data_IF_448998636665
#
_entry.id   IF_448998636665
#
_cell.length_a   1.000
_cell.length_b   1.000
_cell.length_c   1.000
_cell.angle_alpha   90.00
_cell.angle_beta   90.00
_cell.angle_gamma   90.00
#
_symmetry.space_group_name_H-M   'P 1'
#
loop_
_entity.id
_entity.type
_entity.pdbx_description
1 polymer ?
#
# COMPACT_ATOMS: atom_id res chain seq x y z
N UNK A 1 38.43 57.16 -63.89
CA UNK A 1 37.40 57.92 -64.20
C UNK A 1 37.47 58.83 -65.13
N UNK A 2 37.40 58.35 -66.61
CA UNK A 2 37.16 58.84 -68.28
C UNK A 2 36.12 59.58 -68.02
N UNK A 3 35.88 60.52 -68.55
CA UNK A 3 34.57 61.83 -68.31
C UNK A 3 33.62 61.12 -69.27
N UNK A 4 32.12 61.36 -68.85
CA UNK A 4 30.68 61.08 -69.43
C UNK A 4 30.33 60.96 -70.23
N UNK A 5 31.43 61.80 -71.26
CA UNK A 5 31.81 61.98 -72.72
C UNK A 5 31.86 61.42 -72.87
N UNK A 6 33.05 60.28 -72.57
CA UNK A 6 33.63 59.11 -73.58
C UNK A 6 33.15 57.91 -73.37
N UNK A 7 31.87 57.15 -72.04
CA UNK A 7 31.09 56.67 -71.72
C UNK A 7 30.29 56.71 -72.99
N UNK A 8 29.71 58.01 -72.82
CA UNK A 8 28.36 58.24 -74.53
C UNK A 8 28.40 57.81 -75.12
N UNK A 9 30.02 57.84 -75.88
CA UNK A 9 30.83 57.80 -77.27
C UNK A 9 30.87 55.94 -77.69
N UNK A 10 31.29 55.38 -76.05
CA UNK A 10 31.31 53.75 -76.07
C UNK A 10 30.10 53.32 -75.94
N UNK A 11 28.64 53.83 -75.47
CA UNK A 11 27.63 53.22 -75.34
C UNK A 11 26.75 53.43 -77.03
N UNK A 12 27.06 54.28 -77.52
CA UNK A 12 26.73 54.51 -79.01
C UNK A 12 27.56 53.21 -79.75
N UNK A 13 28.51 53.52 -80.00
CA UNK A 13 29.26 52.34 -80.84
C UNK A 13 29.03 50.79 -80.27
N UNK A 14 29.03 50.73 -78.94
CA UNK A 14 28.61 49.24 -78.46
C UNK A 14 27.17 48.44 -78.87
N UNK A 15 26.11 49.60 -78.66
CA UNK A 15 24.70 49.36 -79.24
C UNK A 15 24.52 49.59 -80.26
N UNK A 16 24.80 50.60 -81.15
CA UNK A 16 24.35 51.17 -82.56
C UNK A 16 25.70 50.09 -83.58
N UNK A 17 26.54 50.07 -83.26
CA UNK A 17 27.79 49.56 -84.41
C UNK A 17 27.62 48.16 -84.00
N UNK A 18 27.87 47.90 -82.82
CA UNK A 18 28.28 46.13 -82.42
C UNK A 18 27.04 45.17 -82.40
N UNK A 19 25.99 45.80 -81.57
CA UNK A 19 24.64 45.26 -81.57
C UNK A 19 23.72 45.40 -82.22
N UNK A 20 24.11 46.35 -83.28
CA UNK A 20 22.85 47.20 -84.17
C UNK A 20 23.56 46.26 -85.46
N UNK A 21 24.44 46.74 -86.01
CA UNK A 21 25.06 45.99 -87.18
C UNK A 21 25.74 44.80 -86.98
N UNK A 22 26.13 44.48 -86.13
CA UNK A 22 26.52 42.89 -86.55
C UNK A 22 25.54 42.08 -85.97
N UNK A 23 24.40 42.39 -84.81
CA UNK A 23 23.01 41.97 -84.73
C UNK A 23 22.48 41.46 -86.11
N UNK A 24 22.09 42.37 -86.79
CA UNK A 24 21.44 42.66 -88.00
C UNK A 24 21.98 41.50 -88.97
N UNK A 25 23.54 41.96 -89.24
CA UNK A 25 23.83 40.92 -90.17
C UNK A 25 23.85 40.01 -89.85
N UNK A 26 23.45 39.11 -88.37
CA UNK A 26 23.66 37.81 -88.00
C UNK A 26 21.91 37.18 -88.27
N UNK A 27 21.30 38.34 -87.98
CA UNK A 27 19.98 37.83 -88.69
C UNK A 27 19.90 37.71 -89.67
N UNK A 28 19.92 38.42 -90.56
CA UNK A 28 20.28 38.90 -91.91
C UNK A 28 21.06 37.54 -92.81
N UNK A 29 21.96 37.10 -92.31
CA UNK A 29 22.96 36.02 -92.77
C UNK A 29 22.32 34.47 -92.24
N UNK A 30 22.40 34.15 -90.77
CA UNK A 30 22.12 32.79 -90.14
C UNK A 30 21.02 32.37 -90.18
N UNK A 31 20.19 33.24 -89.97
CA UNK A 31 18.64 32.67 -89.18
C UNK A 31 17.82 32.42 -90.66
N UNK A 32 18.55 32.64 -92.07
CA UNK A 32 17.61 32.45 -92.83
C UNK A 32 18.45 30.92 -93.67
N UNK A 33 19.65 30.76 -93.19
CA UNK A 33 20.42 29.37 -93.68
C UNK A 33 20.05 28.34 -92.25
N UNK A 34 19.76 28.81 -90.85
CA UNK A 34 19.10 27.78 -89.93
C UNK A 34 17.48 27.71 -90.50
N UNK A 35 16.97 28.60 -91.14
CA UNK A 35 15.49 28.19 -91.68
C UNK A 35 15.28 27.06 -92.54
N UNK A 36 16.11 27.60 -93.84
CA UNK A 36 16.59 26.58 -94.81
C UNK A 36 17.38 25.13 -94.08
N UNK A 37 17.96 24.88 -93.12
CA UNK A 37 18.88 23.47 -93.09
C UNK A 37 17.48 22.56 -92.35
N UNK A 38 17.03 23.21 -91.08
CA UNK A 38 16.28 22.67 -89.85
C UNK A 38 14.87 21.77 -91.00
N UNK A 39 14.42 22.64 -91.50
CA UNK A 39 13.49 21.74 -92.62
C UNK A 39 13.44 20.95 -93.64
N UNK A 40 15.04 21.31 -94.16
CA UNK A 40 15.38 20.35 -94.53
C UNK A 40 15.62 18.95 -93.87
N UNK A 41 16.86 19.09 -92.69
CA UNK A 41 17.17 18.18 -92.13
C UNK A 41 15.94 17.17 -91.49
N UNK A 42 14.64 17.83 -91.39
CA UNK A 42 13.72 16.93 -90.77
C UNK A 42 12.63 16.54 -91.92
N UNK A 43 13.20 16.86 -92.65
CA UNK A 43 12.64 16.37 -94.12
C UNK A 43 13.19 15.23 -94.55
N UNK A 44 14.68 15.20 -94.44
CA UNK A 44 15.31 13.81 -94.53
C UNK A 44 15.16 12.79 -93.90
N UNK A 45 15.08 13.10 -92.48
CA UNK A 45 14.61 12.44 -91.40
C UNK A 45 13.64 11.97 -91.25
N UNK A 46 12.48 12.30 -92.12
CA UNK A 46 11.02 12.04 -91.95
C UNK A 46 11.00 11.07 -93.31
N UNK A 47 11.34 11.00 -94.50
CA UNK A 47 11.83 10.35 -95.69
C UNK A 47 12.95 9.06 -95.37
N UNK A 48 13.46 9.21 -94.40
CA UNK A 48 14.61 8.47 -94.04
C UNK A 48 13.77 6.92 -92.71
N UNK A 49 12.40 7.79 -92.32
CA UNK A 49 11.98 7.33 -91.38
C UNK A 49 11.80 5.90 -91.44
N UNK A 50 11.17 5.22 -92.65
CA UNK A 50 10.54 3.87 -92.72
C UNK A 50 11.69 3.09 -92.95
N UNK A 51 12.86 3.52 -93.33
CA UNK A 51 14.01 2.41 -93.06
C UNK A 51 14.91 2.35 -91.27
N UNK A 52 14.67 3.79 -90.73
CA UNK A 52 15.67 3.22 -89.28
C UNK A 52 14.54 3.42 -88.12
N UNK A 53 13.12 3.44 -87.93
CA UNK A 53 11.74 3.45 -87.51
C UNK A 53 12.14 2.22 -87.15
N UNK A 54 11.39 0.89 -88.13
CA UNK A 54 11.18 -0.62 -87.81
C UNK A 54 12.45 -1.51 -86.87
N UNK A 55 13.86 -0.79 -87.30
CA UNK A 55 15.12 -0.95 -86.62
C UNK A 55 14.94 -0.55 -84.98
N UNK A 56 14.90 0.71 -84.84
CA UNK A 56 14.68 1.79 -83.65
C UNK A 56 13.43 0.63 -82.62
N UNK A 57 11.90 0.28 -83.26
CA UNK A 57 11.54 -0.13 -82.45
C UNK A 57 11.20 -1.32 -82.07
N UNK A 58 12.28 -2.22 -82.91
CA UNK A 58 12.33 -3.48 -82.56
C UNK A 58 14.01 -3.79 -81.44
N UNK A 59 14.34 -2.69 -81.51
CA UNK A 59 15.49 -2.86 -80.72
C UNK A 59 15.01 -2.31 -79.55
N UNK A 60 13.92 -1.01 -79.47
CA UNK A 60 13.19 -0.82 -78.19
C UNK A 60 12.76 -2.05 -77.60
N UNK A 61 12.17 -2.82 -78.33
CA UNK A 61 11.28 -3.93 -78.00
C UNK A 61 12.31 -5.16 -77.48
N UNK A 62 13.14 -5.26 -77.74
CA UNK A 62 13.99 -5.80 -77.17
C UNK A 62 14.44 -5.83 -75.65
N UNK A 63 15.04 -4.63 -75.77
CA UNK A 63 14.91 -3.75 -74.44
C UNK A 63 13.71 -3.70 -73.52
N UNK A 64 13.01 -3.59 -73.89
CA UNK A 64 11.77 -3.72 -73.01
C UNK A 64 11.00 -4.89 -72.76
N UNK A 65 11.63 -6.39 -73.00
CA UNK A 65 11.45 -7.72 -72.81
C UNK A 65 12.47 -7.97 -71.82
N UNK A 66 13.65 -7.77 -72.43
CA UNK A 66 14.74 -8.14 -71.65
C UNK A 66 15.24 -7.24 -70.22
N UNK A 67 15.41 -5.55 -70.39
CA UNK A 67 15.81 -4.79 -69.35
C UNK A 67 14.26 -3.70 -68.68
N UNK A 68 13.92 -3.23 -69.32
CA UNK A 68 12.83 -2.94 -68.48
C UNK A 68 11.27 -2.44 -69.63
N UNK A 69 10.25 -2.99 -68.90
CA UNK A 69 9.04 -3.24 -69.90
C UNK A 69 8.53 -1.82 -68.93
N UNK A 70 8.77 -0.53 -69.73
CA UNK A 70 7.77 0.70 -70.10
C UNK A 70 6.22 0.50 -70.41
N UNK A 71 6.09 -0.26 -70.75
CA UNK A 71 4.25 -0.67 -71.35
C UNK A 71 3.37 -1.53 -70.02
N UNK A 72 4.07 -1.72 -69.32
CA UNK A 72 3.45 -2.43 -67.73
C UNK A 72 2.53 -1.54 -67.20
N UNK A 73 1.07 -1.07 -67.57
CA UNK A 73 0.40 0.06 -66.67
C UNK A 73 -0.16 -0.50 -65.49
N UNK A 74 0.40 -1.47 -64.88
CA UNK A 74 0.38 -1.77 -63.11
C UNK A 74 0.94 -1.49 -62.18
N UNK A 75 0.32 -1.26 -60.97
CA UNK A 75 1.39 -0.79 -60.36
C UNK A 75 2.40 -1.80 -59.37
N UNK A 76 2.13 -3.31 -59.40
CA UNK A 76 2.67 -4.38 -58.89
C UNK A 76 3.69 -5.27 -59.73
N UNK A 77 3.77 -4.85 -60.72
CA UNK A 77 4.75 -5.32 -61.62
C UNK A 77 6.47 -5.06 -61.51
N UNK A 78 6.73 -6.24 -60.87
CA UNK A 78 8.93 -5.52 -61.43
C UNK A 78 9.27 -5.20 -62.71
N UNK A 79 9.39 -4.11 -62.98
CA UNK A 79 9.86 -3.21 -64.27
C UNK A 79 11.18 -3.70 -64.87
N UNK A 80 11.72 -4.72 -64.14
CA UNK A 80 13.35 -4.77 -64.13
C UNK A 80 13.58 -6.14 -64.49
N UNK A 81 14.08 -6.51 -65.73
CA UNK A 81 14.21 -8.00 -65.73
C UNK A 81 13.01 -9.13 -66.02
N UNK A 82 11.84 -8.40 -66.81
CA UNK A 82 10.48 -9.14 -67.00
C UNK A 82 10.74 -10.46 -67.49
N UNK A 83 11.43 -10.79 -68.39
CA UNK A 83 11.87 -12.33 -68.72
C UNK A 83 12.34 -13.21 -67.55
N UNK A 84 13.83 -12.35 -66.88
CA UNK A 84 14.19 -13.65 -65.84
C UNK A 84 13.24 -13.71 -64.64
N UNK A 85 12.22 -12.61 -64.27
CA UNK A 85 11.26 -12.89 -62.71
C UNK A 85 10.28 -13.73 -63.47
N UNK A 86 9.79 -13.33 -65.02
CA UNK A 86 8.47 -14.67 -65.26
C UNK A 86 8.81 -16.03 -64.80
N UNK A 87 10.28 -16.48 -65.99
CA UNK A 87 10.60 -17.85 -65.82
C UNK A 87 10.97 -18.37 -64.51
N UNK A 88 12.15 -17.26 -63.72
CA UNK A 88 12.28 -17.97 -62.23
C UNK A 88 11.32 -18.01 -60.85
N UNK A 89 10.63 -16.55 -60.75
CA UNK A 89 9.65 -16.38 -59.65
C UNK A 89 8.61 -17.33 -59.96
N UNK A 90 7.72 -16.64 -61.43
CA UNK A 90 6.26 -16.96 -61.65
C UNK A 90 5.80 -18.23 -62.05
N UNK A 91 7.36 -19.22 -62.89
CA UNK A 91 6.71 -20.38 -63.51
C UNK A 91 7.54 -21.49 -62.55
N UNK A 92 9.05 -21.42 -61.92
CA UNK A 92 9.85 -22.08 -61.53
C UNK A 92 8.79 -21.89 -59.83
N UNK A 93 9.01 -21.37 -59.26
CA UNK A 93 8.85 -21.42 -57.83
C UNK A 93 7.67 -20.90 -57.44
N UNK A 94 5.99 -20.20 -58.34
CA UNK A 94 5.31 -20.57 -58.12
C UNK A 94 4.52 -21.64 -58.80
N UNK A 95 5.15 -21.89 -59.75
CA UNK A 95 4.54 -22.86 -60.76
C UNK A 95 4.60 -24.49 -60.48
N UNK A 96 6.35 -24.55 -59.75
CA UNK A 96 6.74 -26.16 -59.69
C UNK A 96 6.89 -26.59 -57.50
N UNK A 97 7.90 -25.35 -57.58
CA UNK A 97 7.96 -25.37 -56.00
C UNK A 97 6.56 -25.15 -55.34
N UNK A 98 6.43 -24.12 -55.38
CA UNK A 98 4.96 -23.75 -54.93
C UNK A 98 4.07 -24.87 -54.79
N UNK A 99 3.53 -26.28 -55.76
CA UNK A 99 2.74 -27.11 -55.21
C UNK A 99 3.47 -28.06 -54.50
N UNK A 100 4.38 -28.44 -55.14
CA UNK A 100 5.38 -29.25 -54.23
C UNK A 100 5.33 -29.00 -52.48
N UNK A 101 5.63 -27.85 -52.05
CA UNK A 101 5.69 -27.57 -50.96
C UNK A 101 4.23 -27.84 -50.25
N UNK A 102 3.15 -27.14 -51.43
CA UNK A 102 2.08 -27.31 -50.41
C UNK A 102 1.47 -28.85 -50.05
N UNK A 103 1.98 -29.96 -51.23
CA UNK A 103 1.61 -31.45 -51.07
C UNK A 103 2.43 -31.49 -49.64
N UNK A 104 3.84 -31.34 -49.81
CA UNK A 104 4.57 -32.17 -48.52
C UNK A 104 3.52 -31.32 -46.87
N UNK A 105 3.57 -29.72 -47.12
CA UNK A 105 2.75 -29.40 -46.23
C UNK A 105 1.58 -29.46 -45.71
N UNK A 106 0.97 -30.31 -46.49
CA UNK A 106 -0.89 -30.96 -46.42
C UNK A 106 -0.49 -32.34 -45.57
N UNK A 107 0.51 -33.37 -45.53
CA UNK A 107 0.87 -34.29 -45.10
C UNK A 107 1.67 -33.84 -43.37
N UNK A 108 2.52 -32.82 -43.84
CA UNK A 108 3.57 -32.29 -42.64
C UNK A 108 2.82 -31.69 -41.32
N UNK A 109 1.53 -31.23 -42.03
CA UNK A 109 1.04 -30.08 -41.14
C UNK A 109 -0.06 -30.81 -39.88
N UNK A 110 -0.49 -31.95 -40.59
CA UNK A 110 -1.65 -32.35 -39.61
C UNK A 110 -0.48 -32.96 -38.40
N UNK A 111 0.32 -34.11 -38.99
CA UNK A 111 1.12 -34.73 -38.01
C UNK A 111 2.03 -33.77 -36.95
N UNK A 112 2.39 -32.83 -37.18
CA UNK A 112 3.30 -31.54 -36.23
C UNK A 112 2.07 -31.24 -35.15
N UNK A 113 0.99 -30.89 -35.68
CA UNK A 113 -0.14 -30.04 -35.26
C UNK A 113 -0.92 -31.58 -33.75
N UNK A 114 -0.39 -32.65 -34.42
CA UNK A 114 -1.07 -33.92 -33.56
C UNK A 114 0.11 -34.37 -32.61
N UNK A 115 1.45 -33.62 -32.99
CA UNK A 115 2.19 -34.00 -31.69
C UNK A 115 2.55 -33.12 -30.98
N UNK A 116 1.88 -31.48 -31.13
CA UNK A 116 1.59 -30.45 -30.59
C UNK A 116 0.73 -30.91 -29.54
N UNK A 117 -0.30 -31.04 -30.07
CA UNK A 117 -1.69 -31.62 -29.69
C UNK A 117 -1.62 -32.80 -28.41
N UNK A 118 -0.69 -33.81 -28.09
CA UNK A 118 -0.22 -34.85 -27.71
C UNK A 118 0.57 -34.37 -26.84
N UNK A 119 1.63 -33.71 -26.53
CA UNK A 119 2.54 -33.06 -25.72
C UNK A 119 1.47 -32.10 -24.81
N UNK A 120 0.45 -31.01 -25.37
CA UNK A 120 0.27 -29.93 -24.40
C UNK A 120 -1.33 -30.81 -23.59
N UNK A 121 -1.75 -32.30 -24.20
CA UNK A 121 -2.39 -32.89 -23.44
C UNK A 121 -1.34 -33.87 -22.18
N UNK A 122 -0.71 -34.26 -22.71
CA UNK A 122 0.39 -34.84 -21.70
C UNK A 122 0.78 -33.48 -20.84
N UNK A 123 1.52 -32.76 -21.26
CA UNK A 123 1.71 -31.54 -19.92
C UNK A 123 0.58 -31.09 -19.02
N UNK A 124 -0.64 -31.21 -19.53
CA UNK A 124 -1.73 -30.87 -18.97
C UNK A 124 -2.36 -31.98 -18.00
N UNK A 125 -2.09 -32.88 -18.09
CA UNK A 125 -2.49 -34.13 -17.39
C UNK A 125 -1.40 -34.74 -16.61
N UNK A 126 -0.06 -34.37 -16.78
CA UNK A 126 1.24 -34.40 -15.98
C UNK A 126 1.20 -33.53 -14.66
N UNK A 127 0.85 -31.83 -15.33
CA UNK A 127 0.43 -30.67 -14.39
C UNK A 127 -0.35 -30.98 -13.60
N UNK A 128 -1.94 -31.29 -14.12
CA UNK A 128 -3.20 -31.86 -13.24
C UNK A 128 -2.49 -32.98 -11.91
N UNK A 129 -2.08 -33.75 -12.16
CA UNK A 129 -1.68 -34.86 -11.51
C UNK A 129 -0.45 -34.34 -10.32
N UNK A 130 0.14 -33.47 -10.73
CA UNK A 130 0.90 -33.44 -9.63
C UNK A 130 0.62 -32.05 -8.83
N UNK A 131 -0.40 -30.98 -9.33
CA UNK A 131 -1.14 -30.29 -8.66
C UNK A 131 -2.11 -31.03 -7.61
N UNK A 132 -2.79 -32.12 -7.80
CA UNK A 132 -3.98 -32.99 -7.01
C UNK A 132 -2.78 -34.01 -5.94
N UNK A 133 -1.74 -34.28 -6.59
CA UNK A 133 -0.73 -35.48 -5.65
C UNK A 133 -0.49 -33.72 -4.72
N UNK A 134 -0.02 -32.87 -4.78
CA UNK A 134 0.27 -31.77 -3.90
C UNK A 134 -0.15 -31.59 -3.66
N UNK A 135 -1.29 -31.09 -3.58
CA UNK A 135 -2.66 -30.57 -2.76
C UNK A 135 -2.74 -31.96 -1.54
N UNK A 136 -3.18 -32.51 -2.29
CA UNK A 136 -3.64 -34.39 -1.44
C UNK A 136 -2.52 -34.62 0.07
N UNK A 137 -1.19 -34.66 -0.33
CA UNK A 137 -0.15 -34.93 0.00
C UNK A 137 0.09 -33.91 1.02
N UNK A 138 1.04 -32.78 0.57
CA UNK A 138 1.46 -31.90 1.04
C UNK A 138 0.92 -30.72 1.81
N UNK A 139 -0.19 -30.13 1.17
CA UNK A 139 -0.86 -28.73 1.47
C UNK A 139 -2.09 -29.24 2.56
N UNK A 140 -2.67 -30.13 2.24
CA UNK A 140 -4.26 -30.32 2.84
C UNK A 140 -2.90 -30.97 4.39
N UNK A 141 -2.51 -31.49 4.66
CA UNK A 141 -1.55 -32.33 5.58
C UNK A 141 -0.75 -31.39 6.65
N UNK A 142 0.16 -30.34 5.62
CA UNK A 142 0.99 -29.71 6.47
C UNK A 142 0.80 -28.63 6.17
N UNK A 143 0.15 -28.01 5.55
CA UNK A 143 -0.17 -25.95 5.17
C UNK A 143 -0.91 -25.65 6.65
N UNK A 144 -0.31 -24.97 7.45
CA UNK A 144 -1.01 -24.12 8.52
C UNK A 144 -1.01 -22.56 7.61
N UNK A 145 -2.22 -22.35 8.65
CA UNK A 145 -2.68 -21.15 8.20
C UNK A 145 -1.91 -20.14 8.48
N UNK A 146 -1.69 -18.90 7.68
CA UNK A 146 -0.71 -17.89 7.55
C UNK A 146 -1.08 -17.01 8.75
N UNK A 147 -0.76 -16.37 9.63
CA UNK A 147 -0.93 -15.39 10.45
C UNK A 147 -1.01 -14.29 10.20
N UNK A 148 -0.05 -13.82 8.95
CA UNK A 148 -0.64 -12.49 8.42
C UNK A 148 -0.39 -12.72 6.53
N UNK A 149 -1.42 -11.81 5.86
CA UNK A 149 -0.74 -11.64 4.46
C UNK A 149 0.81 -11.53 3.94
N UNK A 150 1.13 -12.55 3.22
CA UNK A 150 3.05 -12.08 2.93
C UNK A 150 2.88 -11.81 1.54
N UNK A 151 3.62 -11.81 0.89
CA UNK A 151 4.11 -11.81 -0.73
C UNK A 151 4.03 -13.43 -1.26
N UNK A 152 3.88 -14.23 -0.33
CA UNK A 152 4.42 -15.90 -0.65
C UNK A 152 2.73 -16.09 -1.01
N UNK A 153 2.06 -15.56 0.09
CA UNK A 153 0.62 -16.10 0.63
C UNK A 153 -0.07 -15.17 1.20
N UNK A 154 -1.39 -14.99 0.64
CA UNK A 154 -2.40 -13.89 0.89
C UNK A 154 -3.57 -14.41 0.92
N UNK A 155 -4.25 -14.60 2.47
CA UNK A 155 -5.55 -14.66 2.87
C UNK A 155 -6.45 -14.16 2.11
N UNK A 156 -7.54 -15.15 1.48
CA UNK A 156 -8.72 -14.53 0.69
C UNK A 156 -10.02 -15.15 1.54
N UNK A 157 -9.81 -15.64 2.88
CA UNK A 157 -11.18 -16.22 3.44
C UNK A 157 -10.81 -16.66 4.57
N UNK A 158 -11.16 -15.77 5.82
CA UNK A 158 -10.74 -16.68 7.41
C UNK A 158 -11.02 -15.10 8.26
N UNK A 159 -11.30 -15.50 9.34
CA UNK A 159 -11.32 -14.36 10.34
C UNK A 159 -10.01 -13.48 10.49
N UNK A 160 -10.37 -12.17 10.54
CA UNK A 160 -9.33 -10.90 10.42
C UNK A 160 -8.92 -10.56 8.63
N UNK A 161 -9.53 -10.53 8.36
CA UNK A 161 -9.28 -9.66 6.42
C UNK A 161 -10.26 -8.83 6.27
N UNK A 162 -11.44 -8.09 7.06
CA UNK A 162 -11.48 -6.74 7.52
C UNK A 162 -10.78 -6.16 7.54
N UNK A 163 -10.30 -4.56 6.94
CA UNK A 163 -9.51 -3.73 7.34
C UNK A 163 -9.54 -2.85 8.97
N UNK A 164 -10.91 -2.92 9.07
CA UNK A 164 -11.48 -2.49 10.09
C UNK A 164 -12.73 -3.57 10.79
N UNK A 165 -12.08 -3.98 11.85
CA UNK A 165 -13.26 -5.15 12.50
C UNK A 165 -12.82 -4.96 14.13
N UNK A 166 -14.35 -5.18 15.12
CA UNK A 166 -14.38 -4.49 16.13
C UNK A 166 -14.56 -5.96 17.10
N UNK A 167 -14.04 -5.99 18.79
CA UNK A 167 -14.44 -7.23 19.43
C UNK A 167 -15.24 -7.14 20.20
N UNK A 168 -16.26 -7.30 20.68
CA UNK A 168 -18.02 -7.66 21.49
C UNK A 168 -16.81 -8.57 22.39
N UNK A 169 -17.77 -7.71 24.06
CA UNK A 169 -17.10 -8.08 25.26
C UNK A 169 -18.35 -8.21 25.50
N UNK A 170 -18.73 -8.93 26.81
CA UNK A 170 -19.57 -9.63 27.72
C UNK A 170 -19.83 -7.87 28.54
N UNK A 171 -21.15 -7.53 28.71
CA UNK A 171 -20.92 -6.52 29.92
C UNK A 171 -20.77 -6.80 31.30
N UNK A 172 -20.64 -8.06 31.67
CA UNK A 172 -20.40 -8.36 33.00
C UNK A 172 -18.60 -8.21 33.18
N UNK A 173 -17.92 -8.52 32.03
CA UNK A 173 -16.43 -8.84 32.15
C UNK A 173 -16.18 -6.63 31.70
N UNK A 174 -16.91 -6.37 31.12
CA UNK A 174 -16.52 -5.02 31.46
C UNK A 174 -16.75 -3.82 32.71
N UNK A 175 -17.92 -4.34 33.17
CA UNK A 175 -17.95 -4.28 34.76
C UNK A 175 -16.83 -4.67 35.93
N UNK A 176 -16.29 -5.78 35.53
CA UNK A 176 -15.35 -6.44 35.94
C UNK A 176 -14.17 -5.21 35.94
N UNK A 177 -13.75 -5.29 34.96
CA UNK A 177 -12.38 -4.20 34.70
C UNK A 177 -12.84 -2.47 34.86
N UNK A 178 -13.92 -2.60 34.93
CA UNK A 178 -14.19 -0.97 35.94
C UNK A 178 -14.17 -1.18 37.23
N UNK A 179 -14.28 -2.59 37.79
CA UNK A 179 -13.97 -2.66 39.11
C UNK A 179 -12.52 -2.85 39.76
N UNK A 180 -11.95 -3.61 38.90
CA UNK A 180 -10.29 -3.31 38.90
C UNK A 180 -9.61 -2.05 39.02
N UNK A 181 -10.48 -0.98 37.76
CA UNK A 181 -9.74 0.18 37.88
C UNK A 181 -10.05 0.75 38.87
N UNK A 182 -11.43 0.96 39.62
CA UNK A 182 -11.37 1.50 40.81
C UNK A 182 -11.01 1.21 42.30
N UNK A 183 -10.60 -0.07 42.13
CA UNK A 183 -9.92 -0.56 43.07
C UNK A 183 -8.19 0.07 42.95
N UNK A 184 -7.47 0.09 41.44
CA UNK A 184 -6.41 0.75 41.86
C UNK A 184 -6.43 2.20 41.75
N UNK A 185 -7.34 2.86 41.44
CA UNK A 185 -7.58 4.28 42.11
C UNK A 185 -7.75 4.41 43.66
N UNK A 186 -8.48 3.22 44.17
CA UNK A 186 -8.61 2.99 45.24
C UNK A 186 -7.31 3.28 45.94
N UNK A 187 -6.47 2.24 45.83
CA UNK A 187 -4.93 1.75 46.43
C UNK A 187 -3.81 3.44 45.98
N UNK A 188 -4.20 3.75 45.07
CA UNK A 188 -3.17 5.35 44.90
C UNK A 188 -3.31 5.97 45.88
N UNK A 189 -4.81 6.52 46.02
CA UNK A 189 -5.26 7.70 47.44
C UNK A 189 -4.86 7.08 48.52
N UNK A 190 -5.11 5.65 48.73
CA UNK A 190 -4.83 5.15 50.07
C UNK A 190 -3.22 5.10 50.11
N UNK A 191 -2.50 4.94 49.15
CA UNK A 191 -0.74 5.07 49.53
C UNK A 191 -0.87 6.14 49.57
N UNK A 192 -1.07 7.40 48.70
CA UNK A 192 -0.91 8.85 49.26
C UNK A 192 -1.25 9.25 50.47
N UNK A 193 -2.66 8.95 51.21
CA UNK A 193 -2.80 9.35 52.18
C UNK A 193 -2.40 8.89 53.41
N UNK A 194 -1.70 7.46 53.29
CA UNK A 194 -0.74 6.85 54.01
C UNK A 194 0.18 7.40 54.30
N UNK A 195 1.33 7.55 53.19
CA UNK A 195 2.25 8.07 52.98
C UNK A 195 2.53 9.46 53.67
N UNK A 196 1.50 10.29 53.59
CA UNK A 196 1.38 11.56 54.48
C UNK A 196 1.09 11.60 55.66
N UNK A 197 0.34 10.37 56.66
CA UNK A 197 0.04 9.89 57.63
C UNK A 197 1.83 9.51 58.52
N UNK A 198 2.26 8.77 57.61
CA UNK A 198 3.62 8.04 57.84
C UNK A 198 4.55 9.32 57.78
N UNK A 199 4.77 10.29 56.99
CA UNK A 199 5.66 11.53 57.31
C UNK A 199 5.45 12.52 58.25
N UNK A 200 3.93 12.58 58.85
CA UNK A 200 3.63 13.52 59.90
C UNK A 200 4.54 13.74 61.05
N UNK A 201 4.72 12.65 61.61
CA UNK A 201 6.08 12.31 62.63
C UNK A 201 7.60 13.04 62.68
N UNK A 202 7.97 12.97 61.30
CA UNK A 202 8.98 13.58 60.67
C UNK A 202 8.84 14.91 60.62
N UNK A 203 7.87 15.40 60.15
CA UNK A 203 7.33 17.05 60.08
C UNK A 203 7.20 17.67 61.55
N UNK A 204 6.47 17.02 62.44
CA UNK A 204 6.00 17.34 63.78
C UNK A 204 7.76 17.35 64.56
N UNK A 205 8.62 16.51 64.27
CA UNK A 205 10.31 16.65 64.87
C UNK A 205 11.00 17.63 64.39
N UNK A 206 10.84 17.52 62.91
CA UNK A 206 11.45 19.17 62.35
C UNK A 206 10.92 20.60 62.96
N UNK A 207 9.29 20.69 63.00
CA UNK A 207 8.74 22.01 63.28
C UNK A 207 9.14 22.15 64.66
N UNK A 208 9.60 20.76 65.75
CA UNK A 208 9.63 21.05 67.69
C UNK A 208 11.44 21.21 67.46
N UNK A 209 12.32 20.59 66.79
CA UNK A 209 13.38 20.91 66.88
C UNK A 209 13.95 22.33 66.42
N UNK A 210 13.79 22.88 65.22
CA UNK A 210 13.60 24.47 64.32
C UNK A 210 12.85 25.26 65.74
N UNK A 211 11.86 25.29 65.93
CA UNK A 211 11.45 25.69 67.54
C UNK A 211 11.96 25.97 68.74
N UNK A 212 12.79 25.11 69.13
CA UNK A 212 13.35 24.73 70.36
C UNK A 212 14.81 25.22 70.00
N UNK A 213 15.63 24.77 68.70
CA UNK A 213 17.08 24.87 68.60
C UNK A 213 17.41 26.10 67.53
N UNK A 214 16.34 26.73 66.74
CA UNK A 214 16.65 27.78 66.06
C UNK A 214 17.86 28.77 66.61
N UNK A 215 17.70 28.95 67.43
CA UNK A 215 18.13 29.95 68.19
C UNK A 215 19.66 29.94 68.20
N UNK A 216 20.20 28.68 68.19
CA UNK A 216 21.19 28.04 68.90
C UNK A 216 22.06 27.69 67.23
N UNK A 217 21.44 28.10 66.06
CA UNK A 217 22.13 27.62 64.37
C UNK A 217 22.66 25.88 65.01
N UNK A 218 21.59 25.22 65.72
CA UNK A 218 22.13 23.81 65.18
C UNK A 218 21.08 23.10 64.12
N UNK A 219 21.68 22.36 63.23
CA UNK A 219 21.24 21.78 61.82
C UNK A 219 20.97 20.06 62.56
N UNK A 220 19.99 19.79 62.04
CA UNK A 220 19.80 18.24 62.17
C UNK A 220 20.41 17.43 61.21
N UNK A 221 20.88 16.60 61.78
CA UNK A 221 21.91 15.80 61.08
C UNK A 221 21.28 14.77 60.02
N UNK A 222 21.14 15.23 58.99
CA UNK A 222 19.71 13.92 58.13
C UNK A 222 20.84 12.79 58.14
N UNK A 223 21.91 12.59 57.82
CA UNK A 223 22.66 11.66 57.31
C UNK A 223 23.14 10.39 58.80
N UNK A 224 22.76 11.10 59.77
CA UNK A 224 23.58 9.96 61.09
C UNK A 224 22.50 9.48 61.68
N UNK A 225 23.10 8.08 61.06
CA UNK A 225 21.92 6.69 61.67
C UNK A 225 21.54 6.32 63.12
N UNK A 226 22.92 7.31 63.92
CA UNK A 226 22.40 7.05 65.07
C UNK A 226 21.93 8.29 65.58
N UNK A 227 21.22 9.39 65.21
CA UNK A 227 20.50 10.33 65.64
C UNK A 227 19.25 9.96 65.59
N UNK A 228 18.27 10.23 66.80
CA UNK A 228 16.75 10.00 67.25
C UNK A 228 15.89 10.01 65.64
N UNK A 229 16.34 11.25 64.92
CA UNK A 229 15.93 11.35 63.77
C UNK A 229 16.26 10.86 62.63
N UNK A 230 17.67 10.42 62.62
CA UNK A 230 17.79 9.22 61.63
C UNK A 230 16.98 8.30 61.78
N UNK A 231 17.05 7.84 63.09
CA UNK A 231 16.05 6.20 63.55
C UNK A 231 14.65 6.14 63.24
N UNK A 232 14.06 7.55 63.41
CA UNK A 232 12.75 8.33 62.97
C UNK A 232 12.47 7.47 61.69
N UNK A 233 13.45 8.30 60.91
CA UNK A 233 13.13 8.26 59.28
C UNK A 233 13.84 7.33 58.48
N UNK A 234 14.78 5.87 59.40
CA UNK A 234 15.23 4.86 58.80
C UNK A 234 13.74 4.03 59.06
N UNK A 235 13.12 4.18 59.92
CA UNK A 235 11.79 3.04 60.58
C UNK A 235 10.53 3.72 59.82
N UNK A 236 10.22 5.15 59.52
CA UNK A 236 9.52 5.75 58.68
C UNK A 236 9.96 5.02 56.96
N UNK A 237 10.57 5.12 56.38
CA UNK A 237 11.13 4.96 55.33
C UNK A 237 11.06 3.05 54.82
N UNK A 238 10.86 2.67 56.03
CA UNK A 238 11.12 1.04 56.03
C UNK A 238 9.58 0.82 55.69
N UNK A 239 8.35 1.40 56.61
CA UNK A 239 7.08 1.18 56.45
C UNK A 239 6.60 1.75 55.02
N UNK A 240 7.71 2.59 54.59
CA UNK A 240 6.73 3.21 53.00
C UNK A 240 6.87 2.24 52.33
N UNK A 241 8.62 1.33 52.06
CA UNK A 241 8.97 0.23 51.21
C UNK A 241 7.68 -0.80 51.71
N UNK A 242 7.46 -0.92 52.74
CA UNK A 242 6.54 -2.23 53.20
C UNK A 242 5.28 -2.21 52.64
N UNK A 243 4.94 -0.43 52.76
CA UNK A 243 3.37 -0.24 51.84
C UNK A 243 3.58 -0.25 50.04
N UNK A 244 4.69 -0.10 50.21
CA UNK A 244 4.81 0.21 48.16
C UNK A 244 4.84 -1.40 47.53
N UNK A 245 5.70 -2.36 48.36
CA UNK A 245 5.64 -3.15 47.47
C UNK A 245 4.52 -4.25 48.25
N UNK A 246 3.86 -3.85 49.27
CA UNK A 246 2.33 -4.62 49.43
C UNK A 246 1.34 -3.86 48.41
N UNK A 247 1.47 -2.54 48.24
CA UNK A 247 0.33 -2.23 47.29
C UNK A 247 0.79 -2.66 45.53
N UNK A 248 2.12 -2.49 45.21
CA UNK A 248 2.48 -3.37 43.95
C UNK A 248 2.09 -4.67 43.70
N UNK A 249 2.28 -5.57 44.59
CA UNK A 249 2.08 -6.77 44.44
C UNK A 249 0.48 -6.91 44.09
N UNK A 250 -0.68 -6.27 45.11
CA UNK A 250 -1.91 -5.72 44.44
C UNK A 250 -2.54 -4.94 43.47
N UNK A 251 -1.22 -4.60 42.60
CA UNK A 251 -1.74 -3.75 42.02
C UNK A 251 -1.17 -4.42 40.46
N UNK A 252 -0.24 -5.21 40.86
CA UNK A 252 0.33 -6.52 39.81
C UNK A 252 -0.54 -7.23 39.37
N UNK A 253 -1.59 -7.99 40.02
CA UNK A 253 -2.69 -8.49 40.33
C UNK A 253 -4.11 -8.09 39.75
N UNK A 254 -4.23 -6.79 39.78
CA UNK A 254 -5.34 -6.22 38.75
C UNK A 254 -4.64 -5.42 37.40
N UNK A 255 -3.97 -5.86 37.30
CA UNK A 255 -3.56 -5.15 35.90
C UNK A 255 -3.73 -5.81 34.95
N UNK A 256 -4.56 -4.91 34.36
CA UNK A 256 -5.22 -5.81 32.96
C UNK A 256 -3.98 -5.71 31.98
N UNK A 257 -3.88 -6.62 30.95
CA UNK A 257 -2.81 -6.98 30.01
C UNK A 257 -3.38 -6.04 28.82
N UNK A 258 -2.73 -4.86 28.85
CA UNK A 258 -2.81 -4.09 27.56
C UNK A 258 -2.60 -4.40 26.39
N UNK A 259 -3.33 -5.38 25.94
CA UNK A 259 -3.25 -5.99 24.47
C UNK A 259 -3.07 -4.71 23.24
N UNK A 260 -2.78 -4.99 21.97
CA UNK A 260 -2.88 -4.40 20.84
C UNK A 260 -4.42 -4.54 20.59
N UNK A 261 -5.25 -4.89 21.22
CA UNK A 261 -6.78 -5.26 21.09
C UNK A 261 -7.70 -4.74 21.66
N UNK A 262 -7.43 -3.68 22.92
CA UNK A 262 -8.24 -2.87 23.67
C UNK A 262 -8.66 -1.91 23.05
N UNK A 263 -8.23 -1.19 22.06
CA UNK A 263 -8.46 0.29 21.30
C UNK A 263 -9.41 -0.16 20.72
N UNK A 264 -10.05 -1.61 20.03
CA UNK A 264 -11.21 -1.87 19.34
C UNK A 264 -11.94 -2.71 19.92
N UNK A 265 -11.91 -2.24 20.96
CA UNK A 265 -13.44 -3.72 21.99
C UNK A 265 -14.00 -2.32 21.97
N UNK A 266 -15.50 -2.95 21.19
CA UNK A 266 -17.42 -2.05 21.78
C UNK A 266 -17.96 -2.78 22.10
N UNK A 267 -19.32 -2.47 22.28
CA UNK A 267 -20.39 -2.97 22.71
C UNK A 267 -21.49 -2.67 21.73
N UNK A 268 -22.61 -3.61 22.20
CA UNK A 268 -23.90 -3.08 21.20
C UNK A 268 -24.62 -1.93 22.03
N UNK A 269 -25.77 -1.33 21.59
CA UNK A 269 -26.07 -0.42 22.31
C UNK A 269 -26.78 -0.61 23.75
N UNK A 270 -27.55 -1.50 23.28
CA UNK A 270 -28.20 -1.94 24.53
C UNK A 270 -26.83 -2.16 25.86
N UNK A 271 -25.89 -3.30 25.43
CA UNK A 271 -25.22 -3.30 26.55
C UNK A 271 -24.22 -2.17 26.81
N UNK A 272 -24.27 -1.48 26.46
CA UNK A 272 -23.24 -0.10 26.66
C UNK A 272 -24.24 0.96 27.53
N UNK A 273 -25.67 0.83 27.42
CA UNK A 273 -26.21 1.64 27.63
C UNK A 273 -26.29 0.88 29.31
N UNK A 274 -26.83 -0.76 29.48
CA UNK A 274 -26.81 -1.03 30.23
C UNK A 274 -25.30 -0.96 31.64
N UNK A 275 -24.59 -1.09 30.74
CA UNK A 275 -23.14 -1.01 31.47
C UNK A 275 -22.77 0.53 32.05
N UNK A 276 -23.39 1.47 31.26
CA UNK A 276 -23.37 2.86 31.83
C UNK A 276 -23.72 3.15 33.23
N UNK A 277 -25.26 2.38 33.37
CA UNK A 277 -26.14 2.38 33.88
C UNK A 277 -25.87 1.85 35.44
N UNK A 278 -25.15 0.81 35.24
CA UNK A 278 -24.40 -0.36 36.52
C UNK A 278 -23.18 0.06 36.58
N UNK A 279 -22.52 0.60 35.76
CA UNK A 279 -21.29 1.30 36.18
C UNK A 279 -21.11 2.58 37.27
N UNK A 280 -22.30 3.21 37.02
CA UNK A 280 -22.56 4.79 37.49
C UNK A 280 -23.23 4.21 39.19
N UNK A 281 -23.57 3.38 39.16
CA UNK A 281 -24.34 2.73 40.20
C UNK A 281 -23.04 2.43 41.43
N UNK A 282 -22.32 1.59 40.59
CA UNK A 282 -21.13 1.01 41.22
C UNK A 282 -19.95 2.09 41.50
N UNK A 283 -19.59 2.94 40.88
CA UNK A 283 -19.03 4.26 40.65
C UNK A 283 -19.51 4.64 42.13
N UNK A 284 -21.05 5.68 42.25
CA UNK A 284 -21.06 6.00 43.28
C UNK A 284 -21.62 5.33 44.67
N UNK A 285 -21.32 4.15 44.85
CA UNK A 285 -21.19 3.02 45.54
C UNK A 285 -19.86 3.33 46.10
N UNK A 286 -18.93 3.49 45.89
CA UNK A 286 -17.64 2.98 46.56
C UNK A 286 -17.06 4.18 46.21
N UNK A 287 -17.16 5.49 45.22
CA UNK A 287 -16.40 6.18 45.53
C UNK A 287 -16.35 7.37 46.36
N UNK A 288 -17.52 7.11 47.19
CA UNK A 288 -17.55 8.13 48.57
C UNK A 288 -17.73 7.42 50.00
N UNK A 289 -17.49 5.83 49.73
CA UNK A 289 -17.17 5.26 50.91
C UNK A 289 -15.62 4.83 51.26
N UNK A 290 -15.07 4.61 49.93
CA UNK A 290 -13.70 4.22 49.75
C UNK A 290 -12.56 5.21 49.66
N UNK A 291 -13.20 6.04 48.57
CA UNK A 291 -11.84 6.67 47.68
C UNK A 291 -11.97 8.20 48.42
N UNK A 292 -13.40 9.21 48.62
CA UNK A 292 -13.62 10.21 49.51
C UNK A 292 -12.80 10.51 50.40
N UNK A 293 -13.05 9.59 51.15
CA UNK A 293 -12.64 9.73 52.88
C UNK A 293 -11.09 9.83 52.72
N UNK A 294 -10.44 9.52 52.00
CA UNK A 294 -8.63 9.71 51.95
C UNK A 294 -8.76 11.44 51.33
N UNK A 295 -9.15 11.86 50.72
CA UNK A 295 -8.97 13.19 50.25
C UNK A 295 -9.38 14.51 51.23
N UNK A 296 -8.18 15.08 50.94
CA UNK A 296 -9.15 16.66 51.81
C UNK A 296 -10.05 17.23 51.22
N UNK A 297 -10.61 17.81 51.72
CA UNK A 297 -11.77 19.32 51.36
C UNK A 297 -11.42 19.81 49.80
N UNK A 298 -9.85 20.35 50.26
CA UNK A 298 -9.20 20.72 49.13
C UNK A 298 -8.74 20.16 47.69
N UNK A 299 -8.46 18.79 48.10
CA UNK A 299 -8.46 17.84 47.34
C UNK A 299 -9.15 17.17 46.40
N UNK A 300 -10.57 17.35 47.65
CA UNK A 300 -11.88 16.73 46.44
C UNK A 300 -12.11 18.02 45.22
N UNK A 301 -12.30 19.20 45.53
CA UNK A 301 -12.62 20.08 44.69
C UNK A 301 -11.41 20.28 43.37
N UNK A 302 -9.64 19.67 43.70
CA UNK A 302 -8.91 19.35 42.72
C UNK A 302 -9.41 18.27 42.15
N UNK A 303 -9.69 17.18 42.60
CA UNK A 303 -10.10 15.94 41.94
C UNK A 303 -11.10 16.16 40.96
N UNK A 304 -12.16 17.14 40.86
CA UNK A 304 -13.38 16.66 40.53
C UNK A 304 -13.06 18.16 39.01
N UNK A 305 -11.82 18.95 39.79
CA UNK A 305 -11.50 20.01 38.44
C UNK A 305 -10.29 19.54 37.62
N UNK A 306 -9.39 18.36 37.56
CA UNK A 306 -8.53 17.71 37.55
C UNK A 306 -9.31 16.36 36.24
N UNK A 307 -10.39 16.31 36.51
CA UNK A 307 -11.46 15.33 35.71
C UNK A 307 -12.23 16.40 34.85
N UNK A 308 -12.27 17.79 35.18
CA UNK A 308 -13.21 18.28 34.32
C UNK A 308 -14.54 18.05 34.14
N UNK A 309 -15.22 17.45 35.52
CA UNK A 309 -16.71 17.25 35.96
C UNK A 309 -16.68 18.40 36.63
N UNK A 310 -18.62 18.19 37.29
CA UNK A 310 -19.56 18.69 38.20
C UNK A 310 -18.96 18.27 39.27
N UNK A 311 -18.99 18.76 40.68
CA UNK A 311 -19.13 17.67 41.71
C UNK A 311 -20.49 16.91 41.79
N UNK A 312 -20.23 15.44 41.90
CA UNK A 312 -21.18 14.24 42.05
C UNK A 312 -21.61 14.09 40.36
N UNK A 313 -20.86 14.74 39.98
CA UNK A 313 -21.19 14.07 37.94
C UNK A 313 -20.64 12.38 38.31
N UNK A 314 -21.67 11.66 38.63
CA UNK A 314 -20.89 9.90 38.61
C UNK A 314 -21.40 9.22 37.52
N UNK A 315 -22.06 9.83 36.74
CA UNK A 315 -22.06 9.44 35.05
C UNK A 315 -20.70 9.96 34.15
N UNK A 316 -20.53 11.45 34.00
CA UNK A 316 -19.72 11.49 33.51
C UNK A 316 -18.28 11.33 33.94
N UNK A 317 -18.00 10.62 35.22
CA UNK A 317 -16.74 9.94 35.84
C UNK A 317 -16.83 8.53 35.60
N UNK A 318 -17.95 8.08 35.53
CA UNK A 318 -18.18 6.33 34.98
C UNK A 318 -17.49 6.75 32.81
N UNK A 319 -18.25 7.46 33.03
CA UNK A 319 -17.72 7.37 30.96
C UNK A 319 -16.37 7.67 31.01
N UNK A 320 -15.63 8.26 31.56
CA UNK A 320 -14.09 8.84 31.56
C UNK A 320 -12.97 7.64 32.03
N UNK A 321 -13.73 6.78 33.09
CA UNK A 321 -13.30 5.38 33.37
C UNK A 321 -13.15 4.84 32.58
N UNK A 322 -14.01 4.64 31.20
CA UNK A 322 -14.38 3.71 30.72
C UNK A 322 -13.38 3.84 29.11
N UNK A 323 -13.53 5.08 28.94
CA UNK A 323 -12.57 6.01 28.16
C UNK A 323 -11.14 5.62 28.48
N UNK A 324 -10.46 5.52 29.40
CA UNK A 324 -9.33 5.58 30.24
C UNK A 324 -9.02 3.88 29.99
N UNK A 325 -10.00 3.25 30.21
CA UNK A 325 -9.23 2.05 30.52
C UNK A 325 -9.38 0.97 28.89
N UNK A 326 -10.56 1.16 28.03
CA UNK A 326 -10.16 0.97 26.75
C UNK A 326 -10.17 1.94 25.39
N UNK A 327 -10.90 2.46 24.97
CA UNK A 327 -10.44 3.86 24.53
C UNK A 327 -11.18 4.73 24.44
N UNK A 328 -11.42 6.17 23.54
CA UNK A 328 -12.24 7.20 23.61
C UNK A 328 -13.38 6.93 22.80
N UNK A 329 -13.11 5.53 21.96
CA UNK A 329 -14.32 5.36 21.36
C UNK A 329 -14.94 4.37 21.12
N UNK A 330 -14.93 3.82 22.94
CA UNK A 330 -15.47 2.62 23.09
C UNK A 330 -17.08 3.05 23.77
N UNK A 331 -17.24 4.54 23.75
CA UNK A 331 -18.61 5.27 23.93
C UNK A 331 -19.59 5.06 22.74
N UNK A 332 -18.72 4.82 21.66
CA UNK A 332 -20.08 4.76 20.24
C UNK A 332 -20.27 3.02 20.79
N UNK A 333 -21.32 2.84 19.81
CA UNK A 333 -21.77 1.70 19.89
C UNK A 333 -21.70 0.99 18.58
N UNK A 334 -21.67 -0.19 18.52
CA UNK A 334 -21.52 -1.10 17.31
C UNK A 334 -22.54 -1.06 16.09
N UNK A 335 -22.35 -0.32 15.14
CA UNK A 335 -23.59 -0.45 13.58
C UNK A 335 -23.74 -1.85 13.34
N UNK A 336 -24.90 -2.04 12.60
CA UNK A 336 -25.32 -3.27 12.31
C UNK A 336 -24.47 -3.34 11.04
N UNK A 337 -23.78 -2.26 10.25
CA UNK A 337 -22.85 -2.80 8.96
C UNK A 337 -21.69 -3.26 9.38
N UNK A 338 -21.11 -2.80 11.20
CA UNK A 338 -19.67 -3.66 11.75
C UNK A 338 -19.23 -4.77 11.85
N UNK A 339 -18.39 -5.06 10.84
CA UNK A 339 -17.96 -6.80 11.32
C UNK A 339 -17.63 -6.89 12.79
N UNK A 340 -17.76 -7.81 13.61
CA UNK A 340 -17.37 -7.68 14.97
C UNK A 340 -17.48 -9.15 15.10
N UNK A 341 -16.31 -9.63 16.18
CA UNK A 341 -16.16 -11.20 16.69
C UNK A 341 -16.30 -10.86 18.22
N UNK A 342 -17.42 -11.64 18.38
CA UNK A 342 -17.95 -12.14 20.19
C UNK A 342 -16.69 -12.78 20.53
N UNK A 343 -15.91 -12.30 21.76
CA UNK A 343 -15.14 -12.75 22.63
C UNK A 343 -15.87 -13.76 23.96
N UNK A 344 -15.85 -14.78 23.38
CA UNK A 344 -16.22 -16.03 24.37
C UNK A 344 -15.35 -16.43 25.01
N UNK A 345 -15.35 -16.92 26.12
CA UNK A 345 -14.53 -17.52 26.95
C UNK A 345 -15.73 -19.24 27.06
N UNK A 346 -15.09 -20.22 25.88
CA UNK A 346 -15.19 -21.11 26.09
C UNK A 346 -14.73 -22.36 26.50
N UNK A 347 -13.96 -21.98 27.77
CA UNK A 347 -12.98 -22.91 28.16
C UNK A 347 -13.69 -23.10 29.63
N UNK A 348 -14.35 -22.45 29.95
CA UNK A 348 -15.02 -22.50 31.72
C UNK A 348 -16.21 -22.80 31.46
N UNK A 349 -16.51 -24.28 31.45
CA UNK A 349 -17.57 -25.58 31.72
C UNK A 349 -17.86 -25.36 32.70
N UNK A 350 -19.45 -25.54 33.26
CA UNK A 350 -20.21 -25.65 34.77
C UNK A 350 -19.30 -27.31 35.10
N UNK A 351 -18.81 -27.97 34.07
CA UNK A 351 -18.42 -29.72 34.70
C UNK A 351 -17.31 -29.04 35.24
N UNK A 352 -16.21 -28.37 34.30
CA UNK A 352 -14.35 -28.30 34.76
C UNK A 352 -14.95 -27.06 36.23
N UNK A 353 -15.62 -26.31 35.94
CA UNK A 353 -15.51 -25.24 37.11
C UNK A 353 -16.31 -26.44 38.47
N UNK A 354 -17.31 -26.51 38.30
CA UNK A 354 -17.52 -27.94 39.41
C UNK A 354 -16.12 -29.10 39.95
N UNK A 355 -15.26 -29.64 38.80
CA UNK A 355 -14.47 -29.91 39.03
C UNK A 355 -13.23 -29.37 40.12
N UNK A 356 -12.80 -28.30 39.43
CA UNK A 356 -12.17 -27.40 39.90
C UNK A 356 -12.55 -26.92 41.53
N UNK A 357 -13.87 -27.07 41.91
CA UNK A 357 -14.38 -26.84 43.45
C UNK A 357 -14.10 -28.16 44.24
N UNK A 358 -14.44 -29.16 43.46
CA UNK A 358 -13.98 -30.12 44.22
C UNK A 358 -12.87 -30.81 44.04
N UNK A 359 -11.87 -30.32 43.48
CA UNK A 359 -10.38 -30.38 43.67
C UNK A 359 -9.55 -29.70 44.64
N UNK A 360 -10.52 -28.76 44.88
CA UNK A 360 -9.82 -27.28 45.74
C UNK A 360 -8.57 -26.61 44.94
N UNK A 361 -8.51 -26.92 43.54
CA UNK A 361 -7.09 -26.46 42.76
C UNK A 361 -7.44 -25.77 41.63
N UNK A 362 -7.64 -24.22 42.42
CA UNK A 362 -8.61 -23.16 41.58
C UNK A 362 -7.34 -22.46 41.03
N UNK A 363 -7.13 -22.75 39.33
CA UNK A 363 -6.33 -22.18 38.80
C UNK A 363 -7.00 -21.71 37.74
N UNK A 364 -6.59 -20.62 37.10
CA UNK A 364 -6.87 -19.62 35.93
C UNK A 364 -6.08 -20.70 34.81
N UNK A 365 -6.68 -20.87 33.82
CA UNK A 365 -6.67 -21.61 32.29
C UNK A 365 -6.63 -20.78 31.23
N UNK A 366 -6.25 -19.40 31.46
CA UNK A 366 -6.86 -18.21 30.54
C UNK A 366 -5.43 -18.51 29.62
N UNK A 367 -4.31 -18.68 30.15
CA UNK A 367 -3.07 -18.91 29.44
C UNK A 367 -2.60 -20.28 28.44
N UNK A 368 -3.46 -21.32 28.53
CA UNK A 368 -4.36 -22.37 27.75
C UNK A 368 -4.76 -21.83 26.15
N UNK A 369 -5.41 -20.93 26.73
CA UNK A 369 -6.63 -20.74 25.43
C UNK A 369 -6.02 -19.66 24.33
N UNK A 370 -6.02 -20.57 23.04
CA UNK A 370 -6.15 -19.67 22.07
C UNK A 370 -7.96 -18.85 21.68
N UNK A 371 -8.32 -17.63 21.35
CA UNK A 371 -8.97 -17.28 21.50
C UNK A 371 -9.84 -17.16 20.50
N UNK A 372 -10.72 -18.27 20.35
CA UNK A 372 -11.75 -18.90 19.73
C UNK A 372 -12.47 -17.20 19.07
N UNK A 373 -12.33 -17.09 17.49
CA UNK A 373 -12.99 -15.76 16.83
C UNK A 373 -14.38 -16.42 16.39
N UNK A 374 -15.64 -16.41 16.82
CA UNK A 374 -16.61 -16.81 15.55
C UNK A 374 -16.67 -15.19 14.99
N UNK A 375 -17.43 -15.89 14.10
CA UNK A 375 -18.16 -14.64 13.66
C UNK A 375 -19.46 -15.33 13.64
N UNK A 376 -19.99 -13.86 13.48
CA UNK A 376 -21.77 -13.75 13.62
C UNK A 376 -22.29 -13.41 12.84
#
# INVERSE_FOLDING_TARGET
>A
FLGKNIQRLFNQFWNYIIKGALGTVAVCTVYPLACSIIPTFSFILGVLSPIWMPILTLLFHILQILIYDASSAGEYGRKIFCLINIVITDFLLCGIVQPILVLIALIASPIISLLIAIYALLHRCTRGAYDKIIHKLVVKRLARIPAHDGFLARRVAGPGLAAEYFYQVASPEVLAALESLIEQNELKTYRSYVEQILMKPIDEYRQFFNSAFEPFSAQIQINNSGSTYGRMNDVVNEHIRSLRTTIEKRNDLLQLSRSAQHDRIRLTETDLTAVLIEGTQLVEKWYPKRILPYLNKNDLEKFWNDQDLEQNDWFGLTSKLLQDLFCRDFLTPLEQTDVFYSLKVDHLTLSKYAHMIHSADIHDDLDVVTSVYLPE
#
